data_IF_909509196321
#
_entry.id   IF_909509196321
#
_cell.length_a   1.000
_cell.length_b   1.000
_cell.length_c   1.000
_cell.angle_alpha   90.00
_cell.angle_beta   90.00
_cell.angle_gamma   90.00
#
_symmetry.space_group_name_H-M   'P 1'
#
loop_
_entity.id
_entity.type
_entity.pdbx_description
1 polymer ?
#
# COMPACT_ATOMS: atom_id res chain seq x y z
N UNK A 1 -10.99 -5.03 15.62
CA UNK A 1 -9.99 -4.08 16.38
C UNK A 1 -8.94 -2.95 15.56
N UNK A 2 -9.24 -1.82 16.18
CA UNK A 2 -8.86 -0.79 15.12
C UNK A 2 -7.29 -1.04 14.95
N UNK A 3 -6.48 -1.30 13.99
CA UNK A 3 -4.41 -1.52 13.72
C UNK A 3 -4.01 0.12 14.18
N UNK A 4 -4.62 1.03 14.30
CA UNK A 4 -3.89 2.19 14.71
C UNK A 4 -3.25 1.51 16.48
N UNK A 5 -3.52 1.15 17.17
CA UNK A 5 -3.50 0.01 18.55
C UNK A 5 -2.39 -1.25 18.55
N UNK A 6 -2.13 -1.44 17.20
CA UNK A 6 -1.40 -2.41 16.38
C UNK A 6 0.05 -1.77 15.89
N UNK A 7 -0.05 -0.54 14.97
CA UNK A 7 0.63 0.02 14.37
C UNK A 7 1.29 1.07 15.38
N UNK A 8 3.21 0.70 15.45
CA UNK A 8 4.12 1.49 16.11
C UNK A 8 4.22 2.80 15.89
N UNK A 9 4.04 2.92 14.44
CA UNK A 9 4.29 4.49 14.33
C UNK A 9 3.07 4.89 13.15
N UNK A 10 3.33 6.32 12.65
CA UNK A 10 2.20 6.61 11.24
C UNK A 10 3.06 6.15 9.95
N UNK A 11 4.18 6.13 9.82
CA UNK A 11 4.86 5.38 8.64
C UNK A 11 5.32 3.64 9.04
N UNK A 12 5.36 3.60 7.99
CA UNK A 12 5.93 2.00 7.59
C UNK A 12 6.48 2.24 6.58
N UNK A 13 7.00 0.68 6.32
CA UNK A 13 7.89 0.78 4.72
C UNK A 13 7.48 -0.04 3.53
N UNK A 14 6.99 0.54 2.69
CA UNK A 14 6.09 -0.49 1.39
C UNK A 14 7.50 -1.08 0.68
N UNK A 15 7.25 -2.32 0.76
CA UNK A 15 8.18 -3.64 0.08
C UNK A 15 7.79 -3.44 -1.13
N UNK A 16 6.92 -3.17 -2.22
CA UNK A 16 6.51 -3.02 -3.66
C UNK A 16 8.16 -2.86 -4.49
N UNK A 17 8.74 -1.75 -4.29
CA UNK A 17 10.26 -1.63 -4.85
C UNK A 17 11.27 -2.96 -4.69
N UNK A 18 11.01 -3.12 -3.66
CA UNK A 18 11.73 -4.80 -2.98
C UNK A 18 11.93 -5.81 -4.35
N UNK A 19 10.56 -6.19 -4.79
CA UNK A 19 10.58 -6.68 -5.84
C UNK A 19 10.62 -6.24 -7.42
N UNK A 20 12.00 -5.15 -7.44
CA UNK A 20 11.99 -4.81 -8.94
C UNK A 20 11.03 -4.07 -9.77
N UNK A 21 10.03 -3.18 -8.33
CA UNK A 21 9.42 -2.54 -9.58
C UNK A 21 9.91 -1.70 -10.06
N UNK A 22 9.43 -1.76 -11.66
CA UNK A 22 9.87 -0.69 -12.82
C UNK A 22 11.12 -0.91 -13.30
N UNK A 23 12.38 -0.90 -12.44
CA UNK A 23 13.88 -1.71 -12.47
C UNK A 23 14.42 -2.67 -11.62
N UNK A 24 15.44 -3.20 -12.20
CA UNK A 24 16.19 -4.10 -11.02
C UNK A 24 16.71 -3.24 -10.58
N UNK A 25 16.69 -3.89 -8.80
CA UNK A 25 17.79 -3.67 -8.15
C UNK A 25 18.68 -4.56 -7.18
N UNK A 26 19.74 -4.21 -7.20
CA UNK A 26 20.84 -5.43 -6.35
C UNK A 26 19.98 -5.72 -5.06
N UNK A 27 20.67 -7.20 -4.62
CA UNK A 27 20.03 -7.98 -3.38
C UNK A 27 20.67 -7.03 -2.29
N UNK A 28 21.94 -6.44 -1.83
CA UNK A 28 22.58 -5.80 -1.33
C UNK A 28 21.90 -4.46 -0.77
N UNK A 29 21.32 -3.75 -2.11
CA UNK A 29 21.09 -2.33 -2.09
C UNK A 29 19.20 -2.19 -1.44
N UNK A 30 18.82 -3.93 -1.61
CA UNK A 30 17.27 -3.92 -0.99
C UNK A 30 17.69 -4.53 0.40
N UNK A 31 18.66 -5.00 0.70
CA UNK A 31 18.86 -5.65 2.47
C UNK A 31 19.30 -3.95 3.11
N UNK A 32 19.96 -3.10 2.24
CA UNK A 32 20.72 -2.11 3.12
C UNK A 32 19.51 -1.03 2.90
N UNK A 33 18.19 -1.39 2.28
CA UNK A 33 16.96 -0.12 1.97
C UNK A 33 16.32 -0.65 3.62
N UNK A 34 16.00 -1.69 3.95
CA UNK A 34 15.51 -2.27 5.09
C UNK A 34 15.90 -2.09 6.39
N UNK A 35 17.54 -2.77 6.21
CA UNK A 35 18.36 -2.14 7.44
C UNK A 35 18.36 -0.93 7.99
N UNK A 36 18.13 0.29 7.27
CA UNK A 36 18.19 1.56 7.21
C UNK A 36 16.76 1.73 8.11
N UNK A 37 16.23 1.50 7.44
CA UNK A 37 14.38 1.56 7.97
C UNK A 37 14.67 1.27 9.40
N UNK A 38 14.53 -0.02 9.50
CA UNK A 38 14.98 -0.24 10.65
C UNK A 38 16.09 0.77 11.67
N UNK A 39 17.08 0.77 11.67
CA UNK A 39 18.09 2.02 12.36
C UNK A 39 17.38 3.05 12.71
N UNK A 40 16.32 3.72 11.58
CA UNK A 40 16.06 5.08 11.63
C UNK A 40 14.23 4.82 12.49
N UNK A 41 14.28 3.71 13.29
CA UNK A 41 12.92 3.04 14.12
C UNK A 41 11.74 2.85 13.30
N UNK A 42 11.78 2.48 12.15
CA UNK A 42 10.37 1.70 11.50
C UNK A 42 10.01 0.39 11.98
N UNK A 43 9.58 0.28 12.42
CA UNK A 43 8.89 -0.99 12.88
C UNK A 43 7.57 -1.78 12.09
N UNK A 44 7.37 -1.26 11.13
CA UNK A 44 6.12 -1.44 10.42
C UNK A 44 6.36 -1.83 8.78
N UNK A 45 6.36 -2.87 8.23
CA UNK A 45 6.63 -3.38 7.11
C UNK A 45 5.46 -4.37 6.30
N UNK A 46 5.58 -3.53 5.16
CA UNK A 46 4.34 -4.40 4.05
C UNK A 46 4.56 -4.60 2.48
N UNK A 47 4.76 -5.95 2.17
CA UNK A 47 4.97 -6.29 1.32
C UNK A 47 4.03 -8.07 0.56
N UNK A 48 4.12 -8.47 -0.69
CA UNK A 48 3.07 -8.98 -1.61
C UNK A 48 3.73 -9.99 -2.17
N UNK A 49 2.94 -11.70 -2.16
CA UNK A 49 3.68 -12.35 -3.41
C UNK A 49 3.86 -11.61 -4.65
N UNK A 50 2.99 -11.09 -5.07
CA UNK A 50 2.82 -10.06 -6.12
C UNK A 50 4.23 -9.22 -6.13
N UNK A 51 4.89 -8.43 -5.76
CA UNK A 51 5.65 -8.01 -5.63
C UNK A 51 7.15 -8.90 -5.91
N UNK A 52 7.50 -8.60 -7.66
CA UNK A 52 8.63 -9.14 -7.91
C UNK A 52 8.35 -10.98 -8.22
N UNK A 53 7.11 -11.62 -7.46
CA UNK A 53 6.79 -12.94 -7.56
C UNK A 53 7.57 -13.59 -6.53
N UNK A 54 7.29 -12.91 -5.04
CA UNK A 54 8.12 -13.32 -4.30
C UNK A 54 9.33 -12.86 -4.17
N UNK A 55 9.58 -12.09 -4.64
CA UNK A 55 11.30 -11.54 -4.51
C UNK A 55 11.34 -10.69 -3.23
N UNK A 56 10.42 -9.86 -2.83
CA UNK A 56 10.39 -8.84 -2.20
C UNK A 56 9.91 -9.19 -0.59
N UNK A 57 9.36 -10.60 -0.57
CA UNK A 57 9.06 -11.56 0.59
C UNK A 57 10.21 -12.08 0.66
N UNK A 58 10.91 -12.35 0.24
CA UNK A 58 12.73 -13.19 -0.20
C UNK A 58 13.11 -12.24 0.98
N UNK A 59 13.23 -10.87 0.19
CA UNK A 59 14.78 -10.08 0.57
C UNK A 59 13.76 -9.21 1.89
N UNK A 60 12.77 -9.03 2.00
CA UNK A 60 12.49 -8.58 3.38
C UNK A 60 12.58 -9.63 4.57
N UNK A 61 12.37 -10.70 4.50
CA UNK A 61 12.55 -11.84 5.28
C UNK A 61 13.85 -11.77 5.67
N UNK A 62 14.56 -11.90 4.73
CA UNK A 62 16.20 -11.63 5.13
C UNK A 62 16.65 -10.83 6.05
N UNK A 63 16.53 -9.89 5.47
CA UNK A 63 17.03 -8.40 6.37
C UNK A 63 16.18 -8.53 7.73
N UNK A 64 14.99 -8.52 7.93
CA UNK A 64 14.12 -8.57 9.26
C UNK A 64 14.19 -10.13 10.31
N UNK A 65 15.22 -10.92 9.59
CA UNK A 65 15.23 -12.58 10.47
C UNK A 65 16.71 -12.03 11.54
N UNK A 66 17.11 -11.18 11.15
CA UNK A 66 18.20 -10.24 11.97
C UNK A 66 17.83 -10.42 13.43
N UNK A 67 16.96 -9.36 13.32
CA UNK A 67 15.59 -9.10 14.47
C UNK A 67 14.62 -9.57 15.02
N UNK A 68 14.58 -9.15 16.61
CA UNK A 68 13.68 -9.84 17.25
C UNK A 68 12.26 -9.63 16.49
N UNK A 69 11.66 -10.80 16.48
CA UNK A 69 10.28 -10.90 15.54
C UNK A 69 9.07 -9.85 16.70
N UNK A 70 8.98 -9.79 17.93
CA UNK A 70 8.35 -9.50 18.82
C UNK A 70 8.64 -7.51 18.55
N UNK A 71 10.13 -7.19 17.84
CA UNK A 71 9.73 -5.95 17.31
C UNK A 71 9.40 -5.06 16.42
N UNK A 72 8.60 -5.80 15.51
CA UNK A 72 8.26 -5.51 14.34
C UNK A 72 6.38 -5.70 14.22
N UNK A 73 5.93 -5.13 13.27
CA UNK A 73 4.48 -5.28 12.54
C UNK A 73 4.83 -5.33 11.28
N UNK A 74 4.48 -6.61 10.83
CA UNK A 74 4.75 -7.47 9.24
C UNK A 74 3.55 -7.51 8.69
N UNK A 75 3.11 -7.11 7.52
CA UNK A 75 1.79 -7.71 6.80
C UNK A 75 2.21 -7.96 5.15
N UNK A 76 1.52 -8.83 4.77
CA UNK A 76 1.79 -9.59 3.43
C UNK A 76 -0.27 -9.30 3.20
N UNK A 77 0.25 -10.45 1.48
CA UNK A 77 -1.00 -10.32 0.68
C UNK A 77 -1.41 -11.76 0.36
N UNK A 78 -2.66 -11.99 0.28
CA UNK A 78 -3.35 -13.02 -0.52
C UNK A 78 -3.94 -13.09 -1.61
N UNK A 79 -4.63 -14.20 -2.33
CA UNK A 79 -4.75 -13.84 -3.61
C UNK A 79 -4.07 -14.39 -4.47
N UNK A 80 -2.54 -14.07 -4.28
CA UNK A 80 -1.71 -14.53 -5.38
C UNK A 80 -1.15 -15.64 -5.16
N UNK A 81 -1.00 -16.74 -5.48
CA UNK A 81 -0.23 -18.04 -5.19
C UNK A 81 1.15 -17.81 -6.22
N UNK A 82 2.27 -18.37 -5.83
CA UNK A 82 3.30 -18.54 -6.59
C UNK A 82 3.45 -20.18 -6.62
N UNK A 83 3.97 -20.37 -7.80
CA UNK A 83 3.94 -21.75 -8.44
C UNK A 83 5.02 -21.70 -8.76
N UNK A 84 6.15 -23.34 -8.51
CA UNK A 84 6.93 -23.63 -9.24
C UNK A 84 7.41 -23.85 -11.15
N UNK A 85 5.70 -23.72 -11.55
CA UNK A 85 5.81 -23.45 -12.65
C UNK A 85 6.68 -22.05 -13.28
N UNK A 86 7.88 -21.87 -14.45
CA UNK A 86 8.15 -20.73 -14.63
C UNK A 86 7.68 -19.97 -16.07
N UNK A 87 7.40 -18.78 -16.03
CA UNK A 87 6.99 -17.93 -17.45
C UNK A 87 7.99 -16.83 -17.58
N UNK A 88 7.45 -16.29 -18.61
CA UNK A 88 8.07 -14.99 -18.93
C UNK A 88 7.54 -13.42 -18.55
N UNK A 89 8.25 -12.71 -16.99
CA UNK A 89 7.62 -11.64 -16.07
C UNK A 89 7.00 -10.92 -17.20
N UNK A 90 7.79 -10.81 -18.27
CA UNK A 90 7.04 -9.63 -19.46
C UNK A 90 5.92 -9.85 -20.29
N UNK A 91 5.45 -10.95 -19.73
CA UNK A 91 3.90 -11.34 -20.54
C UNK A 91 2.88 -11.92 -19.20
N UNK A 92 2.95 -11.09 -18.47
CA UNK A 92 1.99 -11.38 -17.25
C UNK A 92 0.92 -10.26 -17.73
N UNK A 93 0.00 -10.98 -17.48
CA UNK A 93 -1.72 -9.97 -17.24
C UNK A 93 -1.40 -9.34 -16.02
N UNK A 94 -1.46 -8.41 -15.42
CA UNK A 94 -1.57 -7.25 -14.73
C UNK A 94 -2.27 -6.35 -14.96
N UNK A 95 -3.35 -6.75 -15.35
CA UNK A 95 -5.11 -6.00 -16.16
C UNK A 95 -3.90 -4.50 -16.48
N UNK A 96 -4.74 -3.30 -16.09
CA UNK A 96 -4.38 -2.03 -16.71
C UNK A 96 -2.78 -1.30 -16.35
N UNK A 97 -1.97 -2.57 -15.47
CA UNK A 97 -0.70 -1.86 -15.35
C UNK A 97 0.22 -2.34 -15.81
N UNK A 98 0.13 -3.22 -16.97
CA UNK A 98 0.95 -3.64 -17.63
C UNK A 98 2.35 -4.42 -16.45
N UNK A 99 3.40 -4.30 -17.15
CA UNK A 99 4.99 -5.68 -16.70
C UNK A 99 5.31 -4.64 -15.37
N UNK A 100 4.75 -4.31 -14.29
CA UNK A 100 5.45 -3.75 -13.81
C UNK A 100 6.50 -3.79 -13.08
N UNK A 101 6.43 -5.78 -12.39
CA UNK A 101 7.55 -6.13 -12.01
C UNK A 101 8.22 -7.54 -12.80
N UNK A 102 8.51 -7.25 -14.05
CA UNK A 102 8.80 -8.03 -15.15
C UNK A 102 10.64 -8.31 -14.84
N UNK A 103 11.10 -7.60 -14.06
CA UNK A 103 12.40 -8.06 -13.37
C UNK A 103 12.15 -8.84 -12.07
N UNK A 104 11.19 -8.97 -11.79
CA UNK A 104 10.93 -10.44 -11.02
C UNK A 104 11.62 -11.89 -11.65
N UNK A 105 11.26 -12.80 -10.04
CA UNK A 105 11.44 -13.74 -10.79
C UNK A 105 10.67 -14.40 -11.46
N UNK A 106 10.79 -15.46 -12.06
CA UNK A 106 10.14 -15.83 -13.00
C UNK A 106 9.20 -17.25 -12.54
N UNK A 107 8.89 -17.28 -11.46
CA UNK A 107 7.90 -18.17 -10.90
C UNK A 107 6.48 -17.43 -11.38
N UNK A 108 5.63 -18.52 -11.75
CA UNK A 108 4.30 -18.05 -12.20
C UNK A 108 3.08 -17.88 -11.13
N UNK A 109 2.20 -17.12 -11.53
CA UNK A 109 1.34 -16.34 -10.49
C UNK A 109 -0.32 -16.83 -11.05
N UNK A 110 -0.28 -17.29 -9.56
CA UNK A 110 -1.98 -18.02 -9.99
C UNK A 110 -2.65 -16.97 -9.14
N UNK A 111 -4.04 -16.48 -9.56
CA UNK A 111 -4.77 -15.72 -8.83
C UNK A 111 -5.58 -16.90 -8.54
N UNK A 112 -5.90 -16.66 -7.12
CA UNK A 112 -7.02 -17.77 -6.50
C UNK A 112 -7.94 -16.95 -4.98
N UNK A 113 -8.54 -16.78 -4.72
CA UNK A 113 -9.04 -16.15 -3.51
C UNK A 113 -9.76 -17.29 -2.95
N UNK A 114 -9.81 -18.45 -2.98
CA UNK A 114 -10.50 -19.50 -1.86
C UNK A 114 -9.93 -19.13 -1.12
N UNK A 115 -10.45 -19.96 -0.13
CA UNK A 115 -10.12 -20.38 1.51
C UNK A 115 -8.81 -21.31 1.28
N UNK A 116 -8.38 -22.24 0.58
CA UNK A 116 -7.45 -23.30 0.62
C UNK A 116 -6.25 -22.82 -0.02
N UNK A 117 -6.32 -21.74 -1.40
CA UNK A 117 -5.31 -20.59 -1.89
C UNK A 117 -5.11 -19.58 -1.04
N UNK A 118 -5.77 -19.26 0.17
CA UNK A 118 -5.49 -18.22 1.24
C UNK A 118 -4.62 -18.83 2.08
N UNK A 119 -4.83 -19.80 2.88
CA UNK A 119 -4.11 -20.79 3.88
C UNK A 119 -2.93 -21.26 3.13
N UNK A 120 -2.52 -21.75 1.96
CA UNK A 120 -1.44 -21.90 0.96
C UNK A 120 -0.45 -20.79 1.21
N UNK A 121 -1.00 -19.69 0.42
CA UNK A 121 -0.33 -18.24 0.16
C UNK A 121 0.23 -17.69 1.57
N UNK A 122 -0.42 -18.14 2.83
CA UNK A 122 0.02 -17.96 4.32
C UNK A 122 1.46 -18.75 4.30
N UNK A 123 1.16 -19.67 4.60
CA UNK A 123 2.27 -20.65 4.79
C UNK A 123 3.52 -20.42 4.04
N UNK A 124 3.32 -20.18 2.47
CA UNK A 124 4.37 -20.15 1.58
C UNK A 124 4.88 -18.61 1.36
N UNK A 125 4.46 -17.78 2.08
CA UNK A 125 4.68 -16.26 2.64
C UNK A 125 5.52 -16.18 4.23
N UNK A 126 4.98 -17.29 4.70
CA UNK A 126 6.01 -17.70 6.36
C UNK A 126 7.65 -18.39 5.86
N UNK A 127 7.55 -19.02 4.58
CA UNK A 127 9.10 -19.62 4.27
C UNK A 127 9.93 -18.54 3.61
N UNK A 128 8.85 -17.95 2.91
CA UNK A 128 10.04 -16.61 1.93
C UNK A 128 9.93 -15.44 3.05
N UNK A 129 9.44 -14.96 4.00
CA UNK A 129 9.26 -13.97 4.96
C UNK A 129 10.51 -14.72 5.91
N UNK A 130 10.75 -15.97 5.98
CA UNK A 130 11.25 -16.85 7.28
C UNK A 130 11.01 -16.33 8.57
N UNK A 131 9.91 -16.28 9.12
CA UNK A 131 8.94 -16.17 10.18
C UNK A 131 7.84 -17.62 10.30
N UNK A 132 7.36 -17.05 11.70
CA UNK A 132 6.64 -18.09 12.25
C UNK A 132 5.51 -17.68 11.81
N UNK A 133 4.89 -16.06 12.22
CA UNK A 133 3.95 -15.46 12.05
C UNK A 133 3.88 -14.04 10.98
N UNK A 134 2.41 -13.84 11.03
CA UNK A 134 2.47 -12.45 9.94
C UNK A 134 1.31 -11.96 11.14
N UNK A 135 1.61 -10.55 11.03
CA UNK A 135 0.90 -10.00 12.11
C UNK A 135 -0.77 -9.31 11.26
N UNK A 136 -0.88 -8.40 9.71
CA UNK A 136 -1.82 -8.60 9.24
C UNK A 136 -2.01 -9.32 7.82
N UNK A 137 -3.06 -9.02 7.11
CA UNK A 137 -2.91 -10.11 5.89
C UNK A 137 -4.05 -8.95 5.11
N UNK A 138 -3.83 -8.62 3.98
CA UNK A 138 -4.77 -8.44 2.84
C UNK A 138 -5.05 -8.87 2.16
N UNK A 139 -6.39 -9.24 1.35
CA UNK A 139 -6.17 -9.73 0.43
C UNK A 139 -6.48 -8.87 -1.07
N UNK A 140 -5.65 -9.37 -1.71
CA UNK A 140 -4.86 -8.32 -2.99
C UNK A 140 -5.72 -8.06 -4.25
N UNK A 141 -5.94 -7.10 -4.29
CA UNK A 141 -6.62 -6.41 -5.79
C UNK A 141 -8.25 -7.42 -6.58
N UNK A 142 -8.73 -7.93 -5.69
CA UNK A 142 -10.12 -8.61 -6.38
C UNK A 142 -10.88 -7.30 -6.38
N UNK A 143 -10.39 -6.83 -7.94
CA UNK A 143 -10.84 -5.06 -8.09
C UNK A 143 -10.82 -5.10 -9.70
N UNK A 144 -11.57 -3.78 -10.67
CA UNK A 144 -12.13 -3.55 -11.54
C UNK A 144 -10.98 -3.68 -12.81
N UNK A 145 -9.42 -2.88 -11.64
CA UNK A 145 -8.25 -2.65 -12.71
C UNK A 145 -7.77 -4.05 -12.69
N UNK A 146 -7.70 -5.29 -12.01
CA UNK A 146 -7.00 -6.60 -12.45
C UNK A 146 -7.84 -7.41 -13.18
N UNK A 147 -9.25 -7.33 -13.31
CA UNK A 147 -10.11 -7.84 -13.72
C UNK A 147 -11.30 -7.70 -14.63
N UNK A 148 -11.46 -6.44 -14.93
CA UNK A 148 -12.34 -5.58 -15.85
C UNK A 148 -13.68 -5.56 -15.11
N UNK A 149 -14.55 -5.88 -16.20
CA UNK A 149 -16.25 -5.94 -15.49
C UNK A 149 -16.37 -7.34 -15.07
N UNK A 150 -14.95 -9.02 -14.91
CA UNK A 150 -15.63 -9.44 -14.47
C UNK A 150 -15.23 -9.68 -12.76
N UNK A 151 -14.65 -8.54 -12.62
CA UNK A 151 -14.35 -8.38 -11.41
C UNK A 151 -14.98 -8.98 -9.81
N UNK A 152 -16.32 -8.50 -9.66
CA UNK A 152 -17.29 -8.75 -9.10
C UNK A 152 -17.27 -10.22 -8.91
N UNK A 153 -17.02 -11.24 -9.86
CA UNK A 153 -17.07 -12.79 -9.19
C UNK A 153 -15.62 -13.00 -8.52
N UNK A 154 -14.78 -12.60 -8.87
CA UNK A 154 -13.26 -12.09 -8.47
C UNK A 154 -13.63 -12.09 -6.92
N UNK A 155 -14.04 -10.80 -6.70
CA UNK A 155 -14.75 -10.29 -5.28
C UNK A 155 -15.38 -11.39 -4.72
N UNK A 156 -16.25 -11.95 -5.34
CA UNK A 156 -17.23 -12.91 -4.51
C UNK A 156 -16.94 -14.39 -4.09
N UNK A 157 -15.58 -14.67 -4.95
CA UNK A 157 -14.87 -15.78 -4.72
C UNK A 157 -14.00 -15.25 -3.05
N UNK A 158 -13.66 -13.94 -3.31
CA UNK A 158 -12.77 -13.49 -1.78
C UNK A 158 -13.58 -13.58 -0.71
N UNK A 159 -14.90 -13.07 -1.17
CA UNK A 159 -15.69 -13.05 -0.21
C UNK A 159 -16.39 -14.75 0.58
N UNK A 160 -16.33 -15.53 -0.13
CA UNK A 160 -16.93 -16.39 0.63
C UNK A 160 -15.95 -17.49 0.80
N UNK A 161 -14.45 -16.93 -0.02
CA UNK A 161 -12.86 -18.03 0.52
C UNK A 161 -12.52 -16.67 1.63
N UNK A 162 -11.76 -16.09 0.95
CA UNK A 162 -10.59 -15.55 1.47
C UNK A 162 -10.88 -14.76 2.92
N UNK A 163 -12.20 -14.10 2.83
CA UNK A 163 -12.71 -13.21 4.05
C UNK A 163 -13.27 -14.32 5.46
N UNK A 164 -13.36 -15.44 5.00
CA UNK A 164 -13.62 -16.63 5.54
C UNK A 164 -12.56 -16.74 6.50
N UNK A 165 -11.88 -17.09 5.92
CA UNK A 165 -10.38 -17.85 5.95
C UNK A 165 -9.92 -16.70 6.94
N UNK A 166 -9.63 -15.51 6.83
CA UNK A 166 -8.55 -14.65 7.70
C UNK A 166 -9.77 -13.99 8.67
N UNK A 167 -10.93 -14.21 8.65
CA UNK A 167 -11.93 -14.11 9.64
C UNK A 167 -11.68 -14.88 10.80
N UNK A 168 -11.35 -16.12 10.41
CA UNK A 168 -11.34 -17.49 11.44
C UNK A 168 -9.91 -17.20 12.14
N UNK A 169 -8.62 -16.84 11.25
CA UNK A 169 -7.25 -16.92 11.54
C UNK A 169 -7.19 -15.87 12.82
N UNK A 170 -8.14 -14.56 12.56
CA UNK A 170 -8.11 -13.65 13.53
C UNK A 170 -8.91 -13.90 14.54
N UNK A 171 -9.72 -14.93 14.52
CA UNK A 171 -10.45 -15.12 15.44
C UNK A 171 -9.58 -16.37 16.67
N UNK A 172 -9.18 -16.97 15.64
CA UNK A 172 -8.19 -18.34 16.51
C UNK A 172 -6.91 -17.38 17.01
N UNK A 173 -6.87 -16.00 16.85
CA UNK A 173 -5.61 -15.32 17.30
C UNK A 173 -4.05 -15.45 16.10
N UNK A 174 -4.52 -16.48 15.00
CA UNK A 174 -2.87 -16.60 14.29
C UNK A 174 -2.37 -15.09 13.86
N UNK A 175 -3.78 -14.46 13.03
CA UNK A 175 -3.52 -13.28 12.67
C UNK A 175 -4.13 -12.22 13.70
N UNK A 176 -3.57 -11.21 13.65
CA UNK A 176 -3.53 -9.89 14.13
C UNK A 176 -4.62 -9.26 13.81
N UNK A 177 -4.95 -8.73 12.83
CA UNK A 177 -6.07 -8.30 11.46
C UNK A 177 -6.01 -8.71 10.20
N UNK A 178 -6.75 -7.90 9.57
CA UNK A 178 -6.65 -8.60 7.95
C UNK A 178 -7.82 -7.37 7.27
N UNK A 179 -7.70 -7.09 5.96
CA UNK A 179 -8.46 -6.14 5.16
C UNK A 179 -8.32 -6.34 3.36
N UNK A 180 -8.96 -5.72 2.73
CA UNK A 180 -8.78 -5.44 0.98
C UNK A 180 -6.90 -4.69 1.11
N UNK A 181 -6.26 -5.08 0.42
CA UNK A 181 -5.08 -4.40 -0.22
C UNK A 181 -5.62 -4.16 -1.59
N UNK A 182 -6.24 -2.88 -2.20
CA UNK A 182 -6.55 -2.36 -3.54
C UNK A 182 -6.02 -1.00 -3.94
N UNK A 183 -6.15 -0.66 -5.17
CA UNK A 183 -6.40 0.53 -5.76
C UNK A 183 -7.25 1.05 -6.20
N UNK A 184 -8.49 0.73 -5.91
CA UNK A 184 -9.70 1.00 -6.25
C UNK A 184 -10.62 1.29 -4.82
N UNK A 185 -11.73 1.75 -4.48
CA UNK A 185 -12.46 2.36 -3.62
C UNK A 185 -13.45 1.30 -3.64
N UNK A 186 -13.86 1.18 -4.92
CA UNK A 186 -15.62 0.29 -4.83
C UNK A 186 -14.76 -1.03 -4.19
N UNK A 187 -14.39 -2.03 -4.06
CA UNK A 187 -14.41 -3.22 -3.36
C UNK A 187 -14.15 -2.93 -2.19
N UNK A 188 -13.90 -2.04 -1.45
CA UNK A 188 -13.90 -1.26 -0.13
C UNK A 188 -15.36 -0.64 0.64
N UNK A 189 -15.93 0.18 -0.08
CA UNK A 189 -17.00 0.29 -0.11
C UNK A 189 -18.26 -0.97 0.12
N UNK A 190 -17.79 -1.76 -1.03
CA UNK A 190 -18.79 -2.89 -1.11
C UNK A 190 -18.45 -3.62 -0.03
N UNK A 191 -17.27 -4.34 0.58
CA UNK A 191 -16.96 -4.47 1.57
C UNK A 191 -17.65 -4.02 2.93
N UNK A 192 -17.82 -2.91 3.42
CA UNK A 192 -18.29 -2.02 4.56
C UNK A 192 -19.82 -2.15 4.30
N UNK A 193 -20.71 -2.14 2.93
CA UNK A 193 -22.00 -2.31 2.98
C UNK A 193 -22.36 -3.69 3.21
N UNK A 194 -21.65 -4.93 3.15
CA UNK A 194 -22.10 -6.12 3.27
C UNK A 194 -22.72 -6.65 5.20
N UNK A 195 -23.10 -7.38 5.16
CA UNK A 195 -23.64 -7.66 6.46
C UNK A 195 -23.12 -8.99 6.70
N UNK A 196 -21.70 -8.92 6.62
CA UNK A 196 -20.58 -9.65 7.40
C UNK A 196 -19.57 -9.19 8.31
N UNK A 197 -18.99 -10.14 8.83
CA UNK A 197 -17.69 -9.81 9.46
C UNK A 197 -17.29 -8.79 9.11
N UNK A 198 -16.64 -7.34 9.59
CA UNK A 198 -15.91 -6.66 8.69
C UNK A 198 -14.55 -6.36 9.23
N UNK A 199 -13.48 -6.07 7.87
CA UNK A 199 -11.93 -6.23 8.13
C UNK A 199 -11.67 -5.42 9.38
N UNK A 200 -10.44 -5.23 9.36
CA UNK A 200 -9.97 -4.39 10.79
C UNK A 200 -9.18 -2.64 9.99
N UNK A 201 -8.91 -3.11 8.74
CA UNK A 201 -8.63 -1.89 8.15
C UNK A 201 -8.27 -2.15 6.21
N UNK A 202 -8.03 -1.36 4.95
CA UNK A 202 -7.75 -1.69 4.04
C UNK A 202 -6.43 -1.00 3.75
N UNK A 203 -5.95 -1.22 3.02
CA UNK A 203 -4.83 -0.83 2.24
C UNK A 203 -4.86 0.13 0.72
N UNK A 204 -5.20 0.89 0.53
CA UNK A 204 -5.37 1.58 -0.26
C UNK A 204 -4.24 2.52 -0.81
N UNK A 205 -4.13 2.05 -1.93
CA UNK A 205 -3.25 2.47 -2.96
C UNK A 205 -3.80 3.73 -3.64
N UNK A 206 -2.70 4.94 -3.46
CA UNK A 206 -3.37 5.73 -4.76
C UNK A 206 -4.32 6.11 -5.03
N UNK A 207 -5.31 6.66 -3.67
CA UNK A 207 -6.58 7.04 -3.64
C UNK A 207 -7.09 7.88 -2.82
N UNK A 208 -6.09 8.00 -2.05
CA UNK A 208 -6.00 9.29 -0.78
C UNK A 208 -4.89 9.83 -1.47
N UNK A 209 -4.35 10.73 -1.99
CA UNK A 209 -3.49 11.67 -2.15
C UNK A 209 -3.35 12.77 -2.47
N UNK A 210 -2.37 14.04 -2.56
CA UNK A 210 -3.23 15.23 -3.31
C UNK A 210 -3.45 15.26 -4.37
N UNK A 211 -3.22 14.37 -5.73
CA UNK A 211 -3.78 14.15 -7.02
C UNK A 211 -5.00 13.36 -7.04
N UNK A 212 -5.17 12.39 -5.89
CA UNK A 212 -6.43 11.58 -5.58
C UNK A 212 -7.50 11.33 -4.69
N UNK A 213 -8.17 11.93 -4.13
CA UNK A 213 -8.65 11.86 -2.84
C UNK A 213 -10.28 12.17 -2.78
N UNK A 214 -10.63 13.03 -3.91
CA UNK A 214 -12.21 13.58 -3.93
C UNK A 214 -13.18 12.53 -3.56
N UNK A 215 -12.55 11.17 -4.42
CA UNK A 215 -13.62 9.67 -4.23
C UNK A 215 -13.68 9.25 -3.02
N UNK A 216 -12.46 8.97 -2.21
CA UNK A 216 -12.39 8.30 -0.88
C UNK A 216 -12.46 9.04 -0.14
N UNK A 217 -12.73 10.26 -0.28
CA UNK A 217 -13.13 11.14 0.48
C UNK A 217 -14.20 11.32 0.98
N UNK A 218 -15.36 11.15 -0.04
CA UNK A 218 -16.41 11.44 -0.05
C UNK A 218 -17.25 10.27 0.63
N UNK A 219 -16.84 9.47 0.43
CA UNK A 219 -17.99 8.09 0.85
C UNK A 219 -17.11 6.79 1.38
N UNK A 220 -15.88 6.78 1.19
CA UNK A 220 -15.30 5.40 2.21
C UNK A 220 -14.30 6.08 3.04
N UNK A 221 -13.65 7.38 3.51
CA UNK A 221 -13.41 7.71 4.32
C UNK A 221 -14.27 8.13 5.52
N UNK A 222 -15.70 8.36 5.74
CA UNK A 222 -16.92 8.46 6.71
C UNK A 222 -17.15 7.28 6.80
N UNK A 223 -17.48 6.24 5.49
CA UNK A 223 -18.34 4.85 6.05
C UNK A 223 -16.77 4.25 6.68
N UNK A 224 -15.87 3.89 6.62
CA UNK A 224 -14.91 3.76 7.05
C UNK A 224 -14.66 4.11 8.65
N UNK A 225 -14.65 5.18 8.96
CA UNK A 225 -14.73 5.80 10.08
C UNK A 225 -15.93 5.40 11.40
N UNK A 226 -17.18 5.40 10.65
CA UNK A 226 -18.04 4.66 11.11
C UNK A 226 -18.62 3.50 11.33
N UNK A 227 -17.87 2.66 10.64
CA UNK A 227 -17.59 1.12 10.86
C UNK A 227 -15.93 0.77 11.42
N UNK A 228 -15.78 1.56 12.06
CA UNK A 228 -14.30 1.54 13.01
C UNK A 228 -13.18 0.69 11.90
N UNK A 229 -13.02 0.91 10.89
CA UNK A 229 -12.16 0.12 9.80
C UNK A 229 -11.58 1.65 9.30
N UNK A 230 -9.77 0.96 9.90
CA UNK A 230 -8.93 1.97 9.23
C UNK A 230 -8.41 1.77 8.10
N UNK A 231 -7.50 2.90 7.52
CA UNK A 231 -6.93 2.91 6.29
C UNK A 231 -5.69 3.26 6.48
N UNK A 232 -4.96 2.39 5.43
CA UNK A 232 -3.43 2.26 5.38
C UNK A 232 -2.93 2.50 4.16
N UNK A 233 -2.37 4.43 3.69
CA UNK A 233 -2.26 4.63 2.68
C UNK A 233 -1.08 4.12 1.91
N UNK A 234 -1.46 3.33 0.60
CA UNK A 234 -0.09 3.31 -0.11
C UNK A 234 0.30 4.03 -0.87
N UNK A 235 1.51 4.22 -1.95
CA UNK A 235 1.84 5.27 -2.75
C UNK A 235 1.37 6.63 -2.60
N UNK A 236 1.59 7.07 -1.36
CA UNK A 236 1.56 8.36 -1.23
C UNK A 236 1.60 9.83 -1.68
N UNK A 237 2.75 8.78 -2.58
CA UNK A 237 3.35 10.16 -4.20
C UNK A 237 3.06 9.59 -5.72
N UNK A 238 1.70 8.89 -5.19
CA UNK A 238 0.99 8.52 -7.05
C UNK A 238 1.66 7.72 -7.84
N UNK A 239 2.49 6.62 -7.37
CA UNK A 239 3.81 6.37 -8.27
C UNK A 239 5.05 7.12 -8.22
N UNK A 240 5.06 7.71 -7.61
CA UNK A 240 6.26 9.00 -7.82
C UNK A 240 6.34 10.35 -8.24
N UNK A 241 5.27 10.53 -9.21
CA UNK A 241 5.37 11.82 -10.07
C UNK A 241 4.82 12.97 -8.78
N UNK A 242 4.26 12.74 -7.54
CA UNK A 242 4.50 14.05 -6.82
C UNK A 242 5.77 14.03 -5.85
N UNK A 243 6.94 12.88 -6.26
CA UNK A 243 8.34 13.02 -5.81
C UNK A 243 9.19 13.31 -7.13
N UNK A 244 8.65 13.81 -8.11
CA UNK A 244 9.38 13.96 -9.05
C UNK A 244 9.70 12.67 -10.64
N UNK A 245 8.87 12.00 -10.23
CA UNK A 245 8.80 10.55 -11.42
C UNK A 245 8.17 10.85 -12.34
N UNK A 246 8.19 9.89 -13.04
CA UNK A 246 7.33 10.14 -14.40
C UNK A 246 6.01 9.23 -14.20
N UNK A 247 5.87 8.40 -13.30
CA UNK A 247 4.86 7.12 -13.49
C UNK A 247 3.65 8.09 -12.27
N UNK A 248 2.24 7.86 -12.52
CA UNK A 248 1.04 7.88 -12.23
C UNK A 248 0.24 6.37 -12.58
N UNK A 249 -0.25 5.69 -11.27
CA UNK A 249 -1.38 4.70 -11.70
C UNK A 249 -0.52 3.85 -12.07
N UNK A 250 1.28 3.68 -11.58
CA UNK A 250 2.28 2.57 -12.14
C UNK A 250 2.24 2.74 -13.69
N UNK A 251 1.62 3.49 -14.61
CA UNK A 251 1.94 3.70 -15.81
C UNK A 251 2.56 5.29 -16.55
N UNK A 252 3.17 5.34 -17.12
CA UNK A 252 3.90 6.95 -17.69
C UNK A 252 2.55 7.79 -17.38
N UNK A 253 2.72 9.01 -16.61
CA UNK A 253 1.89 10.06 -15.99
C UNK A 253 1.50 10.53 -17.48
N UNK A 254 0.05 11.03 -18.08
CA UNK A 254 -0.04 11.50 -18.78
C UNK A 254 0.07 13.31 -19.03
N UNK A 255 -0.46 13.78 -20.17
CA UNK A 255 -0.03 15.61 -19.90
C UNK A 255 -1.25 16.13 -19.40
N UNK A 256 -2.32 15.64 -18.62
CA UNK A 256 -3.42 16.24 -17.78
C UNK A 256 -2.73 15.91 -16.42
N UNK A 257 -2.33 14.91 -15.54
CA UNK A 257 -1.24 14.94 -14.69
C UNK A 257 -0.28 15.43 -14.23
N UNK A 258 0.66 15.69 -15.41
CA UNK A 258 1.66 16.68 -15.41
C UNK A 258 1.21 18.25 -15.36
N UNK A 259 0.55 18.39 -15.81
CA UNK A 259 -0.31 19.79 -15.69
C UNK A 259 -0.70 20.31 -14.51
N UNK A 260 -1.79 19.35 -13.66
CA UNK A 260 -1.53 19.07 -12.28
C UNK A 260 -0.74 18.93 -11.34
N UNK A 261 0.28 18.31 -11.71
CA UNK A 261 1.68 18.37 -11.12
C UNK A 261 2.00 19.42 -10.79
N UNK A 262 2.63 20.17 -11.93
CA UNK A 262 3.17 21.91 -12.07
C UNK A 262 2.38 22.59 -11.61
N UNK A 263 0.60 22.61 -11.17
CA UNK A 263 0.57 23.74 -10.64
C UNK A 263 0.62 23.38 -9.33
N UNK A 264 0.60 21.97 -8.55
CA UNK A 264 0.97 22.04 -7.10
C UNK A 264 2.22 22.36 -6.91
N UNK A 265 2.96 21.90 -7.65
CA UNK A 265 5.33 22.57 -7.58
C UNK A 265 4.76 23.79 -7.68
N UNK A 266 3.99 24.83 -8.69
CA UNK A 266 4.00 26.15 -8.39
C UNK A 266 3.85 26.88 -7.21
N UNK A 267 2.26 26.21 -6.66
CA UNK A 267 2.10 26.75 -5.09
C UNK A 267 3.17 26.24 -4.07
N UNK A 268 3.39 25.00 -4.41
CA UNK A 268 4.47 25.02 -2.95
C UNK A 268 5.93 25.77 -3.47
N UNK A 269 6.48 26.22 -4.43
CA UNK A 269 7.44 27.25 -4.44
C UNK A 269 7.12 28.09 -3.80
N UNK A 270 5.76 28.43 -3.96
CA UNK A 270 5.17 30.09 -3.75
C UNK A 270 5.23 30.23 -1.90
N UNK A 271 5.30 29.18 -1.29
CA UNK A 271 5.60 29.18 0.19
C UNK A 271 6.89 28.38 0.56
N UNK A 272 7.68 28.19 -0.48
CA UNK A 272 8.58 26.67 0.35
C UNK A 272 8.61 25.62 0.84
N UNK A 273 7.62 25.30 0.29
CA UNK A 273 6.94 24.14 0.85
C UNK A 273 7.53 22.69 -0.37
N UNK A 274 8.19 21.87 0.47
CA UNK A 274 8.22 20.46 -0.19
C UNK A 274 7.11 19.63 -0.56
N UNK A 275 7.03 19.41 -1.72
CA UNK A 275 5.61 18.48 -2.43
C UNK A 275 5.71 17.37 -1.55
N UNK A 276 6.98 16.78 -1.48
CA UNK A 276 6.99 15.27 -0.95
C UNK A 276 6.69 15.74 0.47
N UNK A 277 6.82 16.21 1.56
CA UNK A 277 6.47 16.94 2.63
C UNK A 277 4.50 17.05 2.71
N UNK A 278 4.25 17.99 1.73
CA UNK A 278 2.74 17.95 1.23
C UNK A 278 1.59 17.01 1.39
N UNK A 279 2.58 16.10 0.24
CA UNK A 279 1.86 14.80 -0.47
C UNK A 279 1.71 13.39 1.48
N UNK A 280 2.60 13.45 2.27
CA UNK A 280 2.82 12.74 3.13
C UNK A 280 2.04 13.14 4.42
N UNK A 281 1.94 14.39 4.58
CA UNK A 281 1.25 15.23 5.54
C UNK A 281 -0.52 15.15 5.22
N UNK A 282 -0.65 15.82 3.84
CA UNK A 282 -2.41 15.46 3.70
C UNK A 282 -2.67 13.89 3.81
N UNK A 283 -2.25 13.00 3.48
CA UNK A 283 -2.44 10.86 3.67
C UNK A 283 -2.74 11.30 5.18
N UNK A 284 -2.31 11.62 5.74
CA UNK A 284 -1.77 11.56 7.45
C UNK A 284 -3.51 12.14 8.39
N UNK A 285 -3.34 13.16 7.66
CA UNK A 285 -4.24 14.18 7.95
C UNK A 285 -5.85 13.93 8.39
N UNK A 286 -6.46 12.58 7.44
CA UNK A 286 -7.74 11.99 7.42
C UNK A 286 -7.71 11.28 8.51
N UNK A 287 -8.43 11.55 9.70
CA UNK A 287 -8.97 10.79 11.13
C UNK A 287 -8.84 8.80 10.43
N UNK A 288 -9.53 8.45 9.45
CA UNK A 288 -9.51 7.51 9.11
C UNK A 288 -8.39 6.67 9.04
N UNK A 289 -7.44 7.30 8.58
CA UNK A 289 -5.87 6.94 8.17
C UNK A 289 -4.89 6.47 9.42
N UNK A 290 -4.69 5.35 9.44
CA UNK A 290 -3.64 4.57 10.65
C UNK A 290 -2.36 4.94 10.04
N UNK A 291 -1.79 4.88 8.79
CA UNK A 291 -0.15 4.86 8.36
C UNK A 291 -0.13 4.95 7.15
N UNK A 292 0.63 6.11 6.39
CA UNK A 292 1.73 5.75 5.17
C UNK A 292 2.28 4.73 5.27
N UNK A 293 2.59 4.07 3.96
CA UNK A 293 3.42 2.90 4.02
C UNK A 293 4.10 3.44 1.95
N UNK A 294 4.99 4.48 2.14
CA UNK A 294 5.58 5.19 1.13
C UNK A 294 7.18 3.81 0.82
N UNK A 295 6.94 3.72 -0.67
CA UNK A 295 7.42 3.03 -1.20
C UNK A 295 9.20 2.80 -1.13
N UNK A 296 9.85 2.39 -0.70
CA UNK A 296 11.30 2.82 -0.73
C UNK A 296 12.50 1.53 -2.08
N UNK A 297 13.23 2.14 -2.26
CA UNK A 297 13.78 1.40 -3.59
C UNK A 297 15.35 1.27 -3.45
N UNK A 298 15.84 2.12 -2.25
CA UNK A 298 17.36 2.74 -2.10
C UNK A 298 17.73 3.24 -0.69
N UNK A 299 18.57 2.88 0.04
CA UNK A 299 18.84 3.68 1.18
C UNK A 299 18.76 4.91 0.99
N UNK A 300 18.62 5.86 2.20
CA UNK A 300 18.49 7.19 1.85
C UNK A 300 17.07 7.62 1.64
N UNK A 301 15.95 6.63 1.16
CA UNK A 301 14.94 7.62 1.15
C UNK A 301 13.37 7.33 2.40
N UNK A 302 13.70 6.39 3.26
CA UNK A 302 13.29 6.83 4.65
C UNK A 302 13.92 8.01 5.71
N UNK A 303 14.93 8.07 5.37
CA UNK A 303 15.65 9.37 6.42
C UNK A 303 14.71 10.44 5.62
N UNK A 304 14.68 10.54 4.50
CA UNK A 304 13.90 11.51 3.81
C UNK A 304 12.44 11.94 3.64
N UNK A 305 11.73 10.68 3.93
CA UNK A 305 10.50 10.23 4.10
C UNK A 305 10.04 11.02 5.77
N UNK A 306 10.53 10.60 6.69
CA UNK A 306 11.10 10.93 8.02
C UNK A 306 10.97 12.57 7.83
N UNK A 307 11.95 12.84 7.64
CA UNK A 307 11.85 14.08 7.24
C UNK A 307 11.40 14.85 6.92
N UNK A 308 10.32 14.83 5.50
CA UNK A 308 9.31 15.05 4.91
C UNK A 308 7.77 15.02 6.14
N UNK A 309 7.79 14.23 6.96
CA UNK A 309 6.48 14.27 7.96
C UNK A 309 7.02 15.75 8.95
N UNK A 310 8.06 15.63 9.07
CA UNK A 310 8.70 16.82 10.49
C UNK A 310 8.84 17.93 10.02
N UNK A 311 8.83 18.12 8.44
CA UNK A 311 8.33 19.35 7.51
C UNK A 311 7.56 20.24 8.54
N UNK A 312 7.89 21.55 8.73
CA UNK A 312 6.76 22.53 8.92
C UNK A 312 6.14 22.79 7.53
N UNK A 313 4.85 22.97 6.99
CA UNK A 313 4.23 23.32 6.42
C UNK A 313 3.55 24.97 6.90
N UNK A 314 3.30 25.66 5.99
CA UNK A 314 2.32 26.95 6.51
C UNK A 314 1.12 26.53 6.07
N UNK A 315 0.43 27.32 7.00
CA UNK A 315 -1.54 27.04 6.79
C UNK A 315 -1.75 27.93 5.68
N UNK A 316 -1.21 28.42 4.92
CA UNK A 316 -1.33 29.50 4.13
C UNK A 316 -1.18 28.68 2.87
N UNK A 317 -0.51 27.70 2.81
CA UNK A 317 -0.04 26.49 1.44
C UNK A 317 -0.80 25.56 1.45
N UNK A 318 -2.24 25.37 2.32
CA UNK A 318 -2.94 24.24 2.41
C UNK A 318 -3.71 25.15 2.37
N UNK A 319 -4.45 26.48 2.47
CA UNK A 319 -5.82 27.16 1.98
C UNK A 319 -5.79 27.71 0.69
N UNK A 320 -4.78 27.80 0.45
CA UNK A 320 -4.32 28.49 -1.04
C UNK A 320 -4.32 27.22 -2.23
N UNK A 321 -3.81 25.73 -1.64
CA UNK A 321 -4.25 24.29 -2.33
C UNK A 321 -5.44 24.50 -2.43
N UNK A 322 -6.29 24.47 -1.61
CA UNK A 322 -7.80 24.43 -1.35
C UNK A 322 -8.36 25.69 -2.67
N UNK A 323 -8.08 26.83 -2.10
CA UNK A 323 -8.24 27.73 -2.77
C UNK A 323 -8.47 27.48 -4.21
N UNK A 324 -7.22 26.72 -4.80
CA UNK A 324 -6.97 26.32 -6.34
C UNK A 324 -7.80 25.34 -7.00
N UNK A 325 -8.31 24.57 -5.97
CA UNK A 325 -9.38 23.40 -5.98
C UNK A 325 -8.07 22.23 -6.34
N UNK A 326 -6.86 22.22 -5.56
CA UNK A 326 -6.49 21.13 -5.82
C UNK A 326 -6.26 20.16 -4.72
N UNK A 327 -6.95 20.74 -3.33
CA UNK A 327 -7.93 20.03 -2.56
C UNK A 327 -9.07 20.11 -2.36
N UNK A 328 -9.90 19.25 -2.09
CA UNK A 328 -11.54 19.55 -1.64
C UNK A 328 -11.57 20.07 -1.10
N UNK A 329 -12.76 21.08 -0.86
CA UNK A 329 -12.70 22.08 0.73
C UNK A 329 -12.80 21.57 1.41
N UNK A 330 -14.07 20.07 1.73
CA UNK A 330 -13.96 19.13 2.86
C UNK A 330 -12.95 18.45 3.53
N UNK A 331 -11.98 18.21 2.90
CA UNK A 331 -10.68 17.76 2.97
C UNK A 331 -9.61 18.10 4.69
N UNK A 332 -9.59 17.08 5.41
CA UNK A 332 -9.20 17.33 6.65
C UNK A 332 -7.58 17.87 6.15
N UNK A 333 -6.97 18.69 7.04
CA UNK A 333 -5.83 19.63 6.35
C UNK A 333 -4.88 19.09 7.82
N UNK A 334 -2.95 19.13 7.88
CA UNK A 334 -2.68 19.13 8.67
C UNK A 334 -2.39 20.17 9.32
N UNK A 335 -3.25 20.96 9.50
CA UNK A 335 -3.41 22.29 10.22
C UNK A 335 -2.74 21.95 11.80
N UNK A 336 -1.52 22.70 12.60
CA UNK A 336 -1.19 22.56 13.68
C UNK A 336 -1.61 23.86 14.52
#
# INVERSE_FOLDING_TARGET
>A
MSIKKLLPSKIGLGGAPLGNMFRAIPDDEAQATVHEAWNLGIRYFDTAPLYGSGLSEIRMGEALSQYSRDDYVLSTKVGRIMLDEMEDPAKRDFGEKGGIFEHGLKNKILNDYSENATLRSIEDSLKRLKTDRIDIVWIHDPSQDFYGDGWLEHFNIARTGAFRALTRLREEGVIKAWGLGVNRVEPCELTLGLDEPKPDAFLLAGRYSLLDHSRALQRLMPEALEHNVDIVVGGPYSSGVLAGGEHFEYQKASPAIHQQVAKIYQIAQQFNVDVKAAALQFSLANPAVAAVIPGSSRPGRMSEDLAALSAKIPTEFWLEMQRQGLIAANAPLPIR
#
